data_IF_599993972031
#
_entry.id   IF_599993972031
#
_cell.length_a   1.000
_cell.length_b   1.000
_cell.length_c   1.000
_cell.angle_alpha   90.00
_cell.angle_beta   90.00
_cell.angle_gamma   90.00
#
_symmetry.space_group_name_H-M   'P 1'
#
loop_
_entity.id
_entity.type
_entity.pdbx_description
1 polymer ?
#
# COMPACT_ATOMS: atom_id res chain seq x y z
N UNK A 1 2.63 -1.25 -26.51
CA UNK A 1 2.23 0.15 -25.51
C UNK A 1 2.61 0.03 -23.83
N UNK A 2 1.71 -1.21 -23.27
CA UNK A 2 1.79 -1.96 -21.62
C UNK A 2 3.34 -1.36 -21.43
N UNK A 3 4.77 -1.81 -21.50
CA UNK A 3 5.94 -1.71 -21.07
C UNK A 3 6.10 0.07 -20.53
N UNK A 4 5.69 0.78 -21.39
CA UNK A 4 5.95 2.31 -21.15
C UNK A 4 5.05 2.83 -19.78
N UNK A 5 3.93 1.83 -19.81
CA UNK A 5 3.29 2.66 -18.41
C UNK A 5 3.50 1.95 -16.93
N UNK A 6 4.06 0.71 -17.25
CA UNK A 6 4.60 0.12 -15.91
C UNK A 6 5.82 0.72 -15.07
N UNK A 7 6.33 1.91 -15.73
CA UNK A 7 7.59 2.45 -14.70
C UNK A 7 6.86 4.04 -14.24
N UNK A 8 6.06 4.37 -15.17
CA UNK A 8 5.30 5.66 -14.11
C UNK A 8 4.98 5.46 -13.35
N UNK A 9 4.11 4.28 -13.53
CA UNK A 9 2.68 3.71 -12.54
C UNK A 9 3.83 3.36 -10.86
N UNK A 10 4.64 2.38 -11.53
CA UNK A 10 5.41 1.83 -10.21
C UNK A 10 6.01 3.20 -9.36
N UNK A 11 6.77 3.94 -10.38
CA UNK A 11 7.06 4.79 -9.76
C UNK A 11 6.45 5.88 -8.68
N UNK A 12 5.14 6.32 -9.22
CA UNK A 12 4.18 7.25 -8.39
C UNK A 12 3.38 6.12 -7.96
N UNK A 13 2.74 5.23 -7.88
CA UNK A 13 2.73 4.24 -6.56
C UNK A 13 3.88 4.27 -5.40
N UNK A 14 5.63 3.83 -5.60
CA UNK A 14 6.50 4.26 -4.48
C UNK A 14 6.37 5.74 -3.91
N UNK A 15 6.11 7.22 -4.92
CA UNK A 15 5.66 8.21 -4.13
C UNK A 15 4.29 8.00 -3.49
N UNK A 16 3.48 7.68 -3.58
CA UNK A 16 2.65 8.33 -2.89
C UNK A 16 2.45 6.99 -1.48
N UNK A 17 3.33 5.97 -1.98
CA UNK A 17 3.42 4.97 -0.50
C UNK A 17 4.39 5.83 0.51
N UNK A 18 5.13 6.54 0.08
CA UNK A 18 6.30 7.47 1.15
C UNK A 18 5.35 8.82 1.79
N UNK A 19 4.44 9.40 0.28
CA UNK A 19 3.37 10.61 1.11
C UNK A 19 2.57 9.45 2.45
N UNK A 20 2.06 8.48 2.08
CA UNK A 20 0.98 7.99 2.67
C UNK A 20 2.21 7.46 4.36
N UNK A 21 2.74 7.07 4.21
CA UNK A 21 3.89 6.95 5.56
C UNK A 21 4.38 8.23 5.96
N UNK A 22 4.13 9.70 5.71
CA UNK A 22 4.57 10.44 6.24
C UNK A 22 3.34 11.40 6.88
N UNK A 23 1.80 11.09 6.21
CA UNK A 23 0.75 11.39 6.57
C UNK A 23 0.44 11.17 8.09
N UNK A 24 0.81 9.29 7.65
CA UNK A 24 0.43 8.56 9.01
C UNK A 24 1.48 8.85 10.08
N UNK A 25 3.03 9.21 10.07
CA UNK A 25 3.37 10.08 11.16
C UNK A 25 2.72 11.42 12.05
N UNK A 26 1.86 12.25 10.68
CA UNK A 26 1.29 13.52 10.93
C UNK A 26 -0.12 12.92 11.84
N UNK A 27 -0.84 11.65 11.82
CA UNK A 27 -1.77 11.33 12.42
C UNK A 27 -1.63 10.93 13.38
N UNK A 28 -0.73 10.45 13.57
CA UNK A 28 -0.06 9.35 15.08
C UNK A 28 0.86 10.20 15.63
N UNK A 29 1.72 11.36 15.66
CA UNK A 29 2.64 12.07 16.18
C UNK A 29 2.02 12.84 16.48
N UNK A 30 2.08 13.59 17.97
CA UNK A 30 2.05 14.68 18.27
C UNK A 30 2.49 16.67 17.77
N UNK A 31 3.91 16.34 17.66
CA UNK A 31 4.70 17.76 17.43
C UNK A 31 4.23 18.22 16.19
N UNK A 32 4.20 17.41 15.09
CA UNK A 32 4.19 17.52 14.01
C UNK A 32 2.44 18.10 13.81
N UNK A 33 1.72 17.42 13.92
CA UNK A 33 0.15 17.80 14.06
C UNK A 33 -0.02 18.75 14.77
N UNK A 34 0.24 19.06 16.12
CA UNK A 34 0.32 20.64 16.58
C UNK A 34 0.82 21.43 15.77
N UNK A 35 1.97 21.64 15.21
CA UNK A 35 2.38 22.60 14.37
C UNK A 35 1.84 22.61 13.11
N UNK A 36 0.84 21.71 12.57
CA UNK A 36 0.52 21.73 11.23
C UNK A 36 -0.77 22.60 11.58
N UNK A 37 -1.61 21.91 12.84
CA UNK A 37 -2.81 22.66 13.06
C UNK A 37 -3.07 23.93 13.44
N UNK A 38 -1.37 24.07 14.20
CA UNK A 38 -1.47 25.38 14.84
C UNK A 38 -1.32 26.68 13.61
N UNK A 39 -0.47 26.17 12.31
CA UNK A 39 -0.45 27.01 11.27
C UNK A 39 -1.14 26.84 10.54
N UNK A 40 -2.10 26.22 9.89
CA UNK A 40 -2.68 26.28 9.10
C UNK A 40 -4.64 26.03 8.98
N UNK A 41 -5.25 26.05 10.60
CA UNK A 41 -6.03 26.13 11.13
C UNK A 41 -7.46 25.17 10.77
N UNK A 42 -7.08 24.06 9.62
CA UNK A 42 -7.61 22.92 9.20
C UNK A 42 -6.80 22.02 9.29
N UNK A 43 -7.85 20.88 10.01
CA UNK A 43 -6.99 19.13 10.24
C UNK A 43 -7.30 18.43 9.09
N UNK A 44 -6.06 19.20 7.94
CA UNK A 44 -6.19 18.30 6.54
C UNK A 44 -5.62 16.98 6.26
N UNK A 45 -4.95 16.44 7.73
CA UNK A 45 -4.32 15.19 7.48
C UNK A 45 -5.47 13.68 7.05
N UNK A 46 -6.70 13.73 7.87
CA UNK A 46 -6.96 12.64 7.64
C UNK A 46 -7.79 12.62 5.71
N UNK A 47 -8.11 14.01 5.20
CA UNK A 47 -8.39 13.97 4.15
C UNK A 47 -7.45 13.50 3.01
N UNK A 48 -6.19 13.88 3.26
CA UNK A 48 -4.83 13.76 2.44
C UNK A 48 -5.00 12.16 2.72
N UNK A 49 -5.71 11.65 4.30
CA UNK A 49 -4.76 10.17 4.20
C UNK A 49 -5.82 9.30 3.72
N UNK A 50 -7.24 9.38 3.12
CA UNK A 50 -7.90 8.81 2.77
C UNK A 50 -8.01 9.29 0.95
N UNK A 51 -7.35 10.41 0.49
CA UNK A 51 -7.24 10.18 -1.04
C UNK A 51 -6.12 10.19 -1.50
N UNK A 52 -5.07 9.82 -0.83
CA UNK A 52 -3.72 8.92 -1.09
C UNK A 52 -3.76 7.65 -0.85
N UNK A 53 -4.53 7.06 0.06
CA UNK A 53 -4.57 5.89 0.53
C UNK A 53 -6.02 5.04 -1.46
N UNK A 54 -6.52 6.09 -1.22
CA UNK A 54 -7.26 5.46 -2.58
C UNK A 54 -6.99 5.56 -4.23
N UNK A 55 -5.92 6.97 -4.09
CA UNK A 55 -4.54 6.97 -5.02
C UNK A 55 -3.86 5.23 -5.17
N UNK A 56 -3.24 5.07 -3.81
CA UNK A 56 -2.68 3.87 -3.71
C UNK A 56 -3.56 2.94 -4.19
N UNK A 57 -4.40 2.68 -3.73
CA UNK A 57 -5.09 1.16 -4.53
C UNK A 57 -5.48 1.19 -5.76
N UNK A 58 -5.88 2.46 -6.32
CA UNK A 58 -5.83 2.38 -7.95
C UNK A 58 -4.37 2.52 -8.67
N UNK A 59 -3.55 2.62 -8.51
CA UNK A 59 -2.18 2.65 -8.71
C UNK A 59 -1.44 1.10 -8.71
N UNK A 60 -1.92 0.78 -7.49
CA UNK A 60 -1.64 -0.33 -7.24
C UNK A 60 -2.29 -1.68 -8.27
N UNK A 61 -3.12 -1.46 -7.95
CA UNK A 61 -4.66 -2.13 -9.56
C UNK A 61 -4.00 -2.14 -10.49
N UNK A 62 -4.13 -1.03 -11.39
CA UNK A 62 -3.34 -0.49 -12.21
C UNK A 62 -2.04 -1.39 -12.99
N UNK A 63 -1.08 -1.21 -11.54
CA UNK A 63 0.44 -2.14 -11.70
C UNK A 63 0.00 -3.47 -11.71
N UNK A 64 -0.74 -4.20 -10.84
CA UNK A 64 -1.21 -5.19 -10.85
C UNK A 64 -1.62 -5.80 -12.14
N UNK A 65 -2.97 -5.37 -12.69
CA UNK A 65 -3.46 -5.33 -13.77
C UNK A 65 -2.08 -5.98 -14.89
N UNK A 66 -2.03 -4.38 -15.42
CA UNK A 66 -0.21 -4.19 -15.75
C UNK A 66 0.79 -5.44 -15.87
N UNK A 67 1.16 -5.47 -14.93
CA UNK A 67 2.20 -6.82 -14.76
C UNK A 67 1.47 -8.05 -15.23
N UNK A 68 0.27 -8.62 -14.69
CA UNK A 68 -0.07 -9.64 -15.37
C UNK A 68 -0.19 -9.64 -17.21
N UNK A 69 -0.76 -8.85 -17.11
CA UNK A 69 -0.81 -8.58 -18.91
C UNK A 69 0.55 -8.33 -19.35
N UNK A 70 1.49 -7.98 -19.22
CA UNK A 70 2.41 -7.68 -20.21
C UNK A 70 3.58 -9.12 -19.93
N UNK A 71 4.30 -8.72 -21.33
CA UNK A 71 5.10 -10.07 -21.50
C UNK A 71 6.62 -10.33 -20.80
N UNK A 72 6.47 -9.29 -19.45
CA UNK A 72 7.47 -9.23 -18.73
C UNK A 72 8.14 -10.65 -18.17
N UNK A 73 9.05 -10.80 -18.34
CA UNK A 73 9.40 -12.74 -17.78
C UNK A 73 10.58 -12.31 -16.96
N UNK A 74 10.31 -13.46 -16.21
CA UNK A 74 11.63 -13.91 -15.48
C UNK A 74 10.81 -13.08 -14.00
N UNK A 75 11.74 -13.09 -12.81
CA UNK A 75 11.71 -12.46 -11.51
C UNK A 75 11.49 -10.94 -11.51
N UNK A 76 11.62 -10.08 -12.19
CA UNK A 76 10.89 -9.01 -12.58
C UNK A 76 9.67 -8.84 -12.78
N UNK A 77 8.73 -9.95 -12.73
CA UNK A 77 7.19 -9.87 -13.12
C UNK A 77 6.64 -10.42 -11.49
N UNK A 78 7.63 -11.25 -10.78
CA UNK A 78 7.03 -11.78 -9.50
C UNK A 78 7.00 -10.54 -8.56
N UNK A 79 8.11 -9.70 -8.51
CA UNK A 79 8.15 -8.27 -7.76
C UNK A 79 7.26 -7.37 -7.85
N UNK A 80 6.98 -7.11 -9.14
CA UNK A 80 5.54 -6.25 -9.69
C UNK A 80 4.79 -6.74 -9.28
N UNK A 81 4.24 -7.82 -9.42
CA UNK A 81 2.77 -8.78 -9.11
C UNK A 81 2.57 -8.26 -7.55
N UNK A 82 3.80 -9.21 -7.00
CA UNK A 82 3.82 -8.91 -5.35
C UNK A 82 3.67 -7.16 -5.02
N UNK A 83 4.17 -6.29 -5.45
CA UNK A 83 3.72 -4.70 -5.33
C UNK A 83 2.36 -4.20 -5.03
N UNK A 84 2.20 -4.63 -6.34
CA UNK A 84 0.77 -4.63 -6.96
C UNK A 84 -0.38 -4.89 -6.24
N UNK A 85 -0.26 -6.41 -5.93
CA UNK A 85 -1.07 -7.21 -5.17
C UNK A 85 -1.13 -6.74 -3.81
N UNK A 86 0.04 -6.54 -3.16
CA UNK A 86 0.16 -5.84 -1.68
C UNK A 86 -0.34 -4.59 -1.59
N UNK A 87 -0.12 -3.61 -2.57
CA UNK A 87 -1.05 -2.50 -2.67
C UNK A 87 -2.23 -2.22 -2.61
N UNK A 88 -2.97 -3.38 -3.39
CA UNK A 88 -4.72 -3.75 -3.38
C UNK A 88 -4.99 -4.35 -2.06
N UNK A 89 -4.46 -5.40 -1.74
CA UNK A 89 -4.43 -6.10 -0.22
C UNK A 89 -4.82 -4.91 0.72
N UNK A 90 -3.61 -3.92 1.15
CA UNK A 90 -4.09 -3.12 2.13
C UNK A 90 -5.38 -2.84 2.09
N UNK A 91 -5.74 -1.92 1.06
CA UNK A 91 -7.25 -1.97 0.68
C UNK A 91 -8.18 -2.36 1.11
N UNK A 92 -7.93 -3.71 0.40
CA UNK A 92 -9.42 -4.75 0.76
C UNK A 92 -9.41 -5.65 2.10
N UNK A 93 -8.21 -5.44 2.63
CA UNK A 93 -7.89 -5.97 4.26
C UNK A 93 -9.08 -5.15 4.72
N UNK A 94 -8.18 -3.54 5.09
CA UNK A 94 -9.24 -2.32 5.69
C UNK A 94 -10.62 -2.59 5.31
N UNK A 95 -11.32 -3.04 4.11
CA UNK A 95 -13.01 -2.91 4.08
C UNK A 95 -13.23 -4.41 4.78
N UNK A 96 -12.44 -5.12 4.41
CA UNK A 96 -12.76 -6.60 5.09
C UNK A 96 -12.89 -6.67 6.71
N UNK A 97 -11.55 -5.78 7.23
CA UNK A 97 -11.77 -5.98 8.63
C UNK A 97 -12.96 -5.09 9.32
N UNK A 98 -13.50 -3.87 8.25
CA UNK A 98 -14.81 -3.23 9.18
C UNK A 98 -15.51 -4.36 8.34
N UNK A 99 -15.55 -4.94 7.69
CA UNK A 99 -17.10 -5.54 7.16
C UNK A 99 -17.32 -6.72 7.89
N UNK A 100 -16.31 -7.49 8.65
CA UNK A 100 -16.34 -8.89 9.16
C UNK A 100 -16.69 -8.30 10.91
N UNK A 101 -15.65 -7.61 10.88
CA UNK A 101 -16.66 -6.43 12.23
C UNK A 101 -17.70 -6.59 12.30
N UNK A 102 -18.23 -5.35 11.54
CA UNK A 102 -19.51 -5.14 11.74
C UNK A 102 -20.70 -6.33 11.71
N UNK A 103 -20.34 -7.18 10.85
CA UNK A 103 -20.70 -8.37 10.47
C UNK A 103 -20.75 -8.79 11.97
N UNK A 104 -20.37 -9.56 12.93
CA UNK A 104 -20.09 -10.13 13.68
C UNK A 104 -21.05 -9.08 14.76
N UNK A 105 -20.42 -8.26 15.04
CA UNK A 105 -21.32 -7.32 16.06
C UNK A 105 -23.12 -6.76 15.70
N UNK A 106 -23.24 -7.33 14.35
CA UNK A 106 -24.62 -7.44 14.22
C UNK A 106 -25.63 -8.51 14.60
N UNK A 107 -24.56 -9.48 14.41
CA UNK A 107 -25.00 -11.00 14.59
C UNK A 107 -25.24 -11.63 16.01
N UNK A 108 -24.07 -10.92 16.76
CA UNK A 108 -23.40 -11.77 17.77
C UNK A 108 -23.77 -10.69 19.07
N UNK A 109 -24.01 -9.61 18.78
CA UNK A 109 -23.98 -8.00 19.94
C UNK A 109 -22.76 -7.09 19.82
N UNK A 110 -22.84 -6.06 20.31
CA UNK A 110 -21.59 -5.61 20.16
C UNK A 110 -20.43 -5.39 21.01
N UNK A 111 -20.31 -6.24 21.88
CA UNK A 111 -19.65 -6.66 22.81
C UNK A 111 -19.28 -8.23 22.57
N UNK A 112 -19.41 -8.87 21.16
CA UNK A 112 -18.88 -9.87 20.57
C UNK A 112 -17.05 -10.61 21.02
N UNK A 113 -16.74 -8.97 20.22
CA UNK A 113 -15.50 -8.83 20.07
C UNK A 113 -14.00 -9.06 21.47
N UNK A 114 -15.26 -8.22 22.39
CA UNK A 114 -14.75 -8.07 23.79
C UNK A 114 -14.69 -9.22 24.69
N UNK A 115 -15.81 -10.10 24.18
CA UNK A 115 -15.97 -11.26 25.27
C UNK A 115 -14.84 -12.20 24.89
N UNK A 116 -14.76 -12.67 23.15
CA UNK A 116 -13.79 -13.75 22.99
C UNK A 116 -12.26 -13.01 23.15
N UNK A 117 -12.20 -12.07 23.94
CA UNK A 117 -11.08 -11.57 24.08
C UNK A 117 -10.23 -11.00 23.23
N UNK A 118 -10.48 -10.68 22.05
CA UNK A 118 -9.76 -10.00 21.00
C UNK A 118 -9.71 -8.51 20.86
N UNK A 119 -11.12 -8.03 20.77
CA UNK A 119 -11.12 -6.16 20.95
C UNK A 119 -11.36 -5.77 19.37
N UNK A 120 -10.70 -6.59 18.52
CA UNK A 120 -11.13 -5.99 17.09
C UNK A 120 -11.03 -7.05 16.49
N UNK A 121 -11.10 -6.97 14.97
CA UNK A 121 -11.31 -8.41 13.91
C UNK A 121 -9.74 -8.38 13.66
N UNK A 122 -8.72 -9.68 14.02
CA UNK A 122 -7.49 -9.31 13.91
C UNK A 122 -6.77 -9.66 12.97
N UNK A 123 -7.87 -10.45 11.77
CA UNK A 123 -6.68 -11.12 10.70
C UNK A 123 -6.70 -9.76 9.79
N UNK A 124 -7.81 -9.39 9.08
CA UNK A 124 -7.90 -8.48 8.26
C UNK A 124 -6.72 -7.07 8.90
N UNK A 125 -6.93 -6.64 10.32
CA UNK A 125 -6.29 -5.87 10.79
C UNK A 125 -4.86 -6.31 10.72
N UNK A 126 -4.25 -7.16 10.98
CA UNK A 126 -2.85 -7.62 10.84
C UNK A 126 -2.27 -7.59 9.15
N UNK A 127 -3.14 -8.28 8.44
CA UNK A 127 -3.07 -7.72 7.26
C UNK A 127 -2.85 -6.48 6.63
N UNK A 128 -3.95 -5.63 6.55
CA UNK A 128 -3.79 -4.01 6.38
C UNK A 128 -2.47 -3.48 7.07
N UNK A 129 -2.08 -3.68 8.23
CA UNK A 129 -1.01 -3.15 8.83
C UNK A 129 0.12 -3.53 9.20
N UNK A 130 0.33 -4.85 8.41
CA UNK A 130 2.09 -5.57 9.15
C UNK A 130 2.03 -6.20 7.93
N UNK A 131 0.99 -7.16 7.03
CA UNK A 131 1.51 -8.17 5.91
C UNK A 131 1.63 -7.68 4.55
N UNK A 132 0.44 -6.76 4.60
CA UNK A 132 0.47 -6.33 3.14
C UNK A 132 1.54 -4.96 3.08
N UNK A 133 1.36 -4.37 4.01
CA UNK A 133 2.77 -3.14 3.90
C UNK A 133 4.21 -3.75 3.84
N UNK A 134 4.56 -4.62 4.13
CA UNK A 134 5.61 -5.81 4.46
C UNK A 134 6.01 -6.52 2.78
N UNK A 135 5.22 -7.26 2.40
CA UNK A 135 5.07 -7.36 1.21
C UNK A 135 5.19 -6.47 0.01
N UNK A 136 4.47 -5.13 0.08
CA UNK A 136 4.84 -4.22 -0.54
C UNK A 136 6.25 -3.54 -1.03
N UNK A 137 6.90 -3.56 0.34
CA UNK A 137 8.28 -3.26 0.19
C UNK A 137 9.09 -3.99 -0.18
N UNK A 138 8.63 -5.26 0.32
CA UNK A 138 9.47 -6.58 -0.58
C UNK A 138 9.62 -5.99 -1.79
N UNK A 139 8.16 -6.20 -2.58
CA UNK A 139 8.07 -6.25 -3.86
C UNK A 139 8.78 -4.97 -4.63
N UNK A 140 8.77 -3.27 -3.80
CA UNK A 140 9.36 -2.74 -4.23
C UNK A 140 10.82 -2.36 -4.09
N UNK A 141 11.27 -3.36 -3.13
CA UNK A 141 12.96 -3.28 -3.15
C UNK A 141 13.24 -3.76 -4.20
N UNK A 142 12.67 -5.39 -4.26
CA UNK A 142 13.34 -6.43 -5.38
C UNK A 142 12.94 -5.68 -6.99
N UNK A 143 12.19 -5.31 -7.20
CA UNK A 143 11.57 -4.42 -8.61
C UNK A 143 12.90 -3.52 -8.57
N UNK A 144 13.28 -2.41 -7.89
CA UNK A 144 14.30 -1.84 -7.81
C UNK A 144 15.59 -2.12 -7.85
N UNK A 145 15.99 -3.51 -6.95
CA UNK A 145 17.46 -3.72 -7.48
C UNK A 145 17.47 -4.34 -8.49
N UNK A 146 16.24 -5.33 -9.62
CA UNK A 146 17.01 -6.18 -10.43
C UNK A 146 16.58 -4.61 -11.54
N UNK A 147 15.70 -3.57 -11.56
CA UNK A 147 15.71 -2.12 -12.83
C UNK A 147 17.37 -1.67 -12.64
N UNK A 148 17.79 -1.88 -11.63
CA UNK A 148 19.22 -1.08 -11.95
C UNK A 148 20.37 -1.94 -12.69
N UNK A 149 19.99 -3.61 -11.78
CA UNK A 149 20.82 -4.53 -12.09
C UNK A 149 21.16 -5.16 -13.52
N UNK A 150 19.97 -5.04 -14.62
CA UNK A 150 19.21 -4.85 -16.02
C UNK A 150 20.31 -3.71 -16.52
N UNK A 151 20.63 -2.08 -15.82
CA UNK A 151 20.81 -1.36 -16.60
C UNK A 151 22.38 -1.60 -16.76
N UNK A 152 23.12 -1.50 -15.70
CA UNK A 152 24.34 -2.03 -15.69
C UNK A 152 24.66 -2.73 -16.38
N UNK A 153 24.17 -3.99 -16.75
CA UNK A 153 24.66 -5.13 -17.57
C UNK A 153 24.80 -4.83 -18.87
N UNK A 154 23.89 -4.41 -19.27
CA UNK A 154 23.80 -3.46 -20.49
C UNK A 154 24.47 -2.33 -21.29
N UNK A 155 25.14 -1.66 -19.95
CA UNK A 155 25.71 -1.03 -20.00
C UNK A 155 27.35 -1.24 -20.56
N UNK A 156 27.46 -2.59 -19.90
CA UNK A 156 29.43 -2.42 -19.67
C UNK A 156 28.65 -3.55 -21.11
N UNK A 157 27.92 -4.29 -21.82
CA UNK A 157 28.22 -5.23 -22.64
C UNK A 157 28.43 -4.14 -24.22
N UNK A 158 27.99 -2.70 -23.42
CA UNK A 158 28.25 -1.55 -24.84
C UNK A 158 29.08 -1.00 -25.32
N UNK A 159 30.44 -1.27 -23.89
CA UNK A 159 31.62 -0.95 -23.73
C UNK A 159 33.47 -1.84 -24.09
#
# INVERSE_FOLDING_TARGET
MVNRLVLPIFWSLFGVFILLAIVMQVLMGPPLRQLLNNSIGVNFAPVLFFVSGALFFMLGLALLILAIKTDINGIIKKFLILTGAAAVGVFASMLLHNLVYGAFIQFFGEDFWERIGMGDEPFFFIMAIFVCPLAYLVGTVGSIVLMFRRKQHKANDLG
#
